data_IF_203401629633
#
_entry.id   IF_203401629633
#
_cell.length_a   1.000
_cell.length_b   1.000
_cell.length_c   1.000
_cell.angle_alpha   90.00
_cell.angle_beta   90.00
_cell.angle_gamma   90.00
#
_symmetry.space_group_name_H-M   'P 1'
#
loop_
_entity.id
_entity.type
_entity.pdbx_description
1 polymer ?
#
# COMPACT_ATOMS: atom_id res chain seq x y z
N UNK A 1 -92.75 35.39 5.10
CA UNK A 1 -91.74 34.55 6.32
C UNK A 1 -91.11 34.02 5.46
N UNK A 2 -89.43 33.96 5.68
CA UNK A 2 -88.36 33.76 5.90
C UNK A 2 -87.99 32.17 6.41
N UNK A 3 -87.52 31.31 5.53
CA UNK A 3 -86.60 30.34 5.99
C UNK A 3 -86.99 29.24 5.37
N UNK A 4 -86.21 28.58 3.93
CA UNK A 4 -85.49 27.52 3.67
C UNK A 4 -83.75 27.84 3.83
N UNK A 5 -83.26 27.31 5.06
CA UNK A 5 -81.93 27.27 4.89
C UNK A 5 -81.38 25.95 4.59
N UNK A 6 -81.36 25.81 3.14
CA UNK A 6 -80.43 24.72 2.21
C UNK A 6 -79.01 25.38 2.56
N UNK A 7 -78.29 24.47 3.63
CA UNK A 7 -76.58 24.33 3.51
C UNK A 7 -76.25 23.83 2.59
N UNK A 8 -75.64 24.66 1.74
CA UNK A 8 -74.62 23.91 0.57
C UNK A 8 -73.38 24.04 1.25
N UNK A 9 -73.62 22.53 1.93
CA UNK A 9 -71.79 22.01 1.84
C UNK A 9 -71.34 22.28 0.98
N UNK A 10 -70.70 23.28 0.54
CA UNK A 10 -69.31 23.86 -0.51
C UNK A 10 -68.35 23.05 0.20
N UNK A 11 -68.34 22.22 -0.72
CA UNK A 11 -66.73 21.18 -1.31
C UNK A 11 -65.53 21.64 -0.79
N UNK A 12 -65.71 20.95 -0.06
CA UNK A 12 -64.31 20.24 1.32
C UNK A 12 -63.11 19.54 0.38
N UNK A 13 -63.38 19.22 -1.18
CA UNK A 13 -62.55 18.83 -1.80
C UNK A 13 -62.10 19.66 -3.21
N UNK A 14 -61.30 20.30 -3.17
CA UNK A 14 -60.51 19.84 -3.98
C UNK A 14 -58.83 20.55 -3.75
N UNK A 15 -57.81 20.71 -3.16
CA UNK A 15 -56.62 21.49 -3.30
C UNK A 15 -55.62 19.72 -2.78
N UNK A 16 -55.66 19.29 -4.12
CA UNK A 16 -54.90 18.55 -4.50
C UNK A 16 -53.15 19.26 -4.47
N UNK A 17 -52.45 18.95 -3.52
CA UNK A 17 -51.10 19.28 -3.63
C UNK A 17 -50.38 18.48 -4.97
N UNK A 18 -49.99 19.38 -5.70
CA UNK A 18 -49.23 18.66 -6.92
C UNK A 18 -47.80 18.47 -6.11
N UNK A 19 -47.40 17.26 -5.36
CA UNK A 19 -45.81 17.65 -5.36
C UNK A 19 -44.90 17.61 -6.20
N UNK A 20 -44.34 18.72 -6.46
CA UNK A 20 -42.96 19.21 -6.77
C UNK A 20 -42.40 18.33 -7.51
N UNK A 21 -42.53 17.34 -7.03
CA UNK A 21 -42.08 16.09 -7.86
C UNK A 21 -41.97 15.59 -9.15
N UNK A 22 -43.89 15.51 -9.55
CA UNK A 22 -44.20 15.48 -10.49
C UNK A 22 -44.08 16.43 -11.51
N UNK A 23 -43.28 17.28 -11.62
CA UNK A 23 -43.19 18.13 -12.81
C UNK A 23 -41.94 17.82 -13.65
N UNK A 24 -42.27 17.50 -14.94
CA UNK A 24 -41.11 16.92 -15.75
C UNK A 24 -40.17 17.42 -15.46
N UNK A 25 -39.54 18.63 -15.37
CA UNK A 25 -38.37 19.21 -14.43
C UNK A 25 -37.39 18.97 -13.31
N UNK A 26 -38.57 18.14 -12.66
CA UNK A 26 -37.79 17.81 -11.20
C UNK A 26 -37.29 16.23 -11.55
N UNK A 27 -37.98 15.71 -12.48
CA UNK A 27 -37.24 14.54 -13.00
C UNK A 27 -36.12 14.51 -13.68
N UNK A 28 -36.24 15.70 -15.06
CA UNK A 28 -34.85 16.19 -15.94
C UNK A 28 -33.68 15.88 -14.29
N UNK A 29 -33.81 16.80 -13.61
CA UNK A 29 -32.97 17.05 -12.64
C UNK A 29 -32.63 15.98 -11.56
N UNK A 30 -33.43 15.42 -11.13
CA UNK A 30 -33.27 13.95 -10.82
C UNK A 30 -32.24 12.96 -11.71
N UNK A 31 -32.66 12.76 -12.95
CA UNK A 31 -31.80 11.95 -13.79
C UNK A 31 -30.06 13.07 -13.85
N UNK A 32 -29.93 13.88 -13.95
CA UNK A 32 -29.01 15.54 -14.06
C UNK A 32 -27.93 15.26 -12.40
N UNK A 33 -28.48 15.30 -11.47
CA UNK A 33 -28.00 15.19 -10.06
C UNK A 33 -26.77 13.44 -10.18
N UNK A 34 -28.31 12.47 -10.49
CA UNK A 34 -27.58 10.95 -10.69
C UNK A 34 -26.72 10.42 -11.76
N UNK A 35 -26.54 11.07 -12.86
CA UNK A 35 -25.77 11.26 -13.49
C UNK A 35 -24.09 11.82 -13.42
N UNK A 36 -24.65 12.87 -12.58
CA UNK A 36 -22.99 13.74 -11.88
C UNK A 36 -22.60 12.57 -10.92
N UNK A 37 -23.49 11.79 -10.68
CA UNK A 37 -23.18 10.92 -9.41
C UNK A 37 -21.78 10.23 -9.35
N UNK A 38 -22.60 9.52 -10.64
CA UNK A 38 -22.20 8.11 -11.68
C UNK A 38 -20.52 8.65 -12.09
N UNK A 39 -20.54 10.37 -12.88
CA UNK A 39 -19.31 10.55 -13.56
C UNK A 39 -18.33 10.48 -11.91
N UNK A 40 -18.76 11.39 -10.96
CA UNK A 40 -18.02 10.94 -10.02
C UNK A 40 -17.38 9.94 -9.25
N UNK A 41 -18.47 8.73 -9.19
CA UNK A 41 -18.01 7.59 -8.69
C UNK A 41 -17.20 7.24 -9.48
N UNK A 42 -16.99 7.21 -10.73
CA UNK A 42 -16.57 6.56 -12.20
C UNK A 42 -14.73 7.51 -11.74
N UNK A 43 -14.92 8.41 -12.08
CA UNK A 43 -13.52 9.33 -12.06
C UNK A 43 -12.61 8.68 -10.60
N UNK A 44 -13.08 8.74 -9.70
CA UNK A 44 -12.74 7.92 -8.02
C UNK A 44 -12.22 6.63 -8.55
N UNK A 45 -13.31 5.59 -8.75
CA UNK A 45 -13.09 4.00 -9.18
C UNK A 45 -11.40 4.63 -10.37
N UNK A 46 -11.46 5.27 -11.42
CA UNK A 46 -10.18 5.50 -12.16
C UNK A 46 -9.10 6.07 -11.69
N UNK A 47 -9.13 6.90 -11.19
CA UNK A 47 -8.29 7.46 -10.45
C UNK A 47 -7.56 6.80 -8.89
N UNK A 48 -8.46 5.27 -8.57
CA UNK A 48 -7.99 4.87 -7.78
C UNK A 48 -7.19 3.16 -8.45
N UNK A 49 -7.78 2.83 -9.66
CA UNK A 49 -7.25 1.71 -10.48
C UNK A 49 -5.85 2.65 -11.12
N UNK A 50 -5.93 3.68 -11.60
CA UNK A 50 -4.83 4.47 -12.15
C UNK A 50 -3.38 4.28 -11.07
N UNK A 51 -3.22 4.68 -9.96
CA UNK A 51 -3.00 4.63 -8.77
C UNK A 51 -2.81 3.06 -8.29
N UNK A 52 -3.42 2.23 -8.64
CA UNK A 52 -2.79 1.00 -8.56
C UNK A 52 -2.08 0.16 -9.59
N UNK A 53 -2.36 0.83 -10.81
CA UNK A 53 -1.54 0.31 -12.04
C UNK A 53 -0.19 0.88 -12.19
N UNK A 54 -0.18 2.27 -11.70
CA UNK A 54 1.57 2.93 -11.18
C UNK A 54 1.99 1.97 -10.35
N UNK A 55 1.52 1.80 -9.66
CA UNK A 55 2.34 1.07 -8.57
C UNK A 55 2.81 -0.26 -9.22
N UNK A 56 2.02 -0.91 -9.98
CA UNK A 56 2.57 -2.04 -10.86
C UNK A 56 3.55 -1.94 -12.00
N UNK A 57 3.40 -0.51 -12.18
CA UNK A 57 5.03 -0.25 -13.46
C UNK A 57 6.05 -0.19 -12.81
N UNK A 58 6.41 0.36 -11.74
CA UNK A 58 7.63 -0.55 -11.24
C UNK A 58 7.80 -1.84 -10.60
N UNK A 59 9.22 -2.53 -11.59
CA UNK A 59 9.69 -3.68 -10.99
C UNK A 59 9.56 -3.94 -9.45
N UNK A 60 9.64 -4.42 -8.87
CA UNK A 60 10.19 -4.64 -7.67
C UNK A 60 11.73 -4.74 -7.51
N UNK A 61 12.48 -5.10 -8.46
CA UNK A 61 13.86 -4.77 -8.03
C UNK A 61 14.28 -3.61 -8.45
N UNK A 62 13.46 -2.42 -9.30
CA UNK A 62 14.30 -1.21 -9.05
C UNK A 62 13.54 -0.42 -7.94
N UNK A 63 12.27 -0.61 -7.23
CA UNK A 63 12.02 -0.27 -6.42
C UNK A 63 13.19 -0.48 -5.35
N UNK A 64 13.48 -1.67 -4.86
CA UNK A 64 14.44 -1.96 -3.69
C UNK A 64 16.01 -1.43 -4.01
N UNK A 65 16.35 -1.39 -5.81
CA UNK A 65 17.86 -0.68 -5.69
C UNK A 65 17.65 0.93 -5.11
N UNK A 66 16.75 1.46 -5.55
CA UNK A 66 16.37 2.88 -5.23
C UNK A 66 16.38 3.11 -3.47
N UNK A 67 15.96 1.88 -3.20
CA UNK A 67 15.88 2.42 -1.08
C UNK A 67 17.06 2.04 -0.63
N UNK A 68 17.99 1.19 -1.53
CA UNK A 68 18.82 0.70 -1.14
C UNK A 68 20.19 1.63 -1.24
N UNK A 69 20.01 2.50 -2.10
CA UNK A 69 20.32 3.88 -2.32
C UNK A 69 20.35 5.15 -1.36
N UNK A 70 19.17 5.41 -1.46
CA UNK A 70 18.64 5.62 0.20
C UNK A 70 19.44 5.48 1.11
N UNK A 71 19.59 4.32 1.68
CA UNK A 71 20.53 3.57 2.79
C UNK A 71 21.30 3.78 2.99
N UNK A 72 22.33 4.05 1.53
CA UNK A 72 24.03 4.18 1.95
C UNK A 72 24.13 5.66 2.57
N UNK A 73 23.05 6.31 2.68
CA UNK A 73 23.53 7.48 3.25
C UNK A 73 23.58 8.01 4.68
N UNK A 74 22.90 6.28 5.35
CA UNK A 74 22.76 6.30 6.87
C UNK A 74 23.85 6.07 7.65
N UNK A 75 25.38 6.20 7.06
CA UNK A 75 26.46 5.69 7.53
C UNK A 75 27.02 6.61 8.49
N UNK A 76 26.55 6.67 10.01
CA UNK A 76 26.90 7.62 10.93
C UNK A 76 27.67 6.62 11.94
N UNK A 77 28.28 7.24 12.88
CA UNK A 77 29.43 6.18 14.05
C UNK A 77 28.37 5.97 15.02
N UNK A 78 27.07 6.71 15.20
CA UNK A 78 26.45 6.54 16.37
C UNK A 78 25.53 4.63 16.58
N UNK A 79 25.86 4.38 17.70
CA UNK A 79 25.13 3.00 17.87
C UNK A 79 23.80 2.86 17.73
N UNK A 80 22.71 3.65 17.52
CA UNK A 80 21.53 3.91 17.30
C UNK A 80 21.36 4.23 15.96
N UNK A 81 22.06 4.98 14.85
CA UNK A 81 21.95 4.81 13.30
C UNK A 81 22.24 3.12 13.17
N UNK A 82 23.36 2.50 13.64
CA UNK A 82 23.38 1.13 13.18
C UNK A 82 22.24 0.33 13.53
N UNK A 83 21.38 0.74 14.13
CA UNK A 83 20.13 -0.14 14.65
C UNK A 83 18.75 0.02 13.42
N UNK A 84 18.94 1.34 13.33
CA UNK A 84 18.12 2.18 12.26
C UNK A 84 18.25 1.25 10.88
N UNK A 85 19.59 1.70 10.44
CA UNK A 85 20.15 0.96 9.27
C UNK A 85 19.78 -0.56 8.88
N UNK A 86 20.16 -1.27 10.03
CA UNK A 86 20.02 -2.54 9.66
C UNK A 86 18.21 -2.93 9.58
N UNK A 87 17.26 -2.39 10.95
CA UNK A 87 16.04 -2.44 10.95
C UNK A 87 15.53 -2.03 8.67
N UNK A 88 16.03 -1.23 8.38
CA UNK A 88 15.24 -0.75 7.37
C UNK A 88 15.82 -1.60 6.17
N UNK A 89 17.24 -1.48 6.34
CA UNK A 89 17.85 -3.37 5.94
C UNK A 89 17.45 -4.45 5.44
N UNK A 90 16.53 -4.98 6.50
CA UNK A 90 15.50 -5.78 6.28
C UNK A 90 14.53 -5.97 6.21
N UNK A 91 13.91 -4.66 6.90
CA UNK A 91 12.56 -4.80 6.13
C UNK A 91 12.49 -4.33 4.28
N UNK A 92 12.99 -3.74 4.06
CA UNK A 92 13.54 -3.61 2.53
C UNK A 92 13.39 -5.01 2.17
N UNK A 93 14.64 -6.12 2.16
CA UNK A 93 14.91 -7.36 1.69
C UNK A 93 13.58 -7.98 2.04
N UNK A 94 12.65 -8.18 2.78
CA UNK A 94 11.50 -8.77 3.24
C UNK A 94 10.54 -8.39 2.40
N UNK A 95 10.36 -6.79 1.97
CA UNK A 95 9.31 -6.52 1.30
C UNK A 95 10.10 -7.15 -0.13
N UNK A 96 10.62 -6.68 -0.92
CA UNK A 96 11.68 -7.04 -1.97
C UNK A 96 11.21 -8.95 -2.33
N UNK A 97 11.74 -9.36 -1.24
CA UNK A 97 11.96 -10.87 -1.73
C UNK A 97 10.59 -11.32 -1.34
N UNK A 98 9.59 -10.86 -0.64
CA UNK A 98 8.29 -10.89 -0.34
C UNK A 98 7.37 -10.89 -1.94
N UNK A 99 7.80 -9.49 -2.22
CA UNK A 99 6.90 -9.05 -3.82
C UNK A 99 7.39 -9.74 -4.96
N UNK A 100 8.45 -10.12 -5.20
CA UNK A 100 9.55 -10.69 -6.03
C UNK A 100 9.05 -12.39 -5.96
N UNK A 101 8.76 -13.06 -4.86
CA UNK A 101 8.96 -14.71 -5.11
C UNK A 101 7.51 -14.90 -4.26
N UNK A 102 6.13 -13.81 -3.92
CA UNK A 102 5.37 -14.45 -3.26
C UNK A 102 5.38 -14.29 -2.18
N UNK A 103 6.39 -14.22 -0.98
CA UNK A 103 6.53 -14.87 0.10
C UNK A 103 6.17 -13.91 1.36
N UNK A 104 4.73 -14.06 2.09
CA UNK A 104 4.34 -13.30 3.42
C UNK A 104 5.28 -12.87 4.10
N UNK A 105 6.26 -12.01 4.09
CA UNK A 105 6.95 -12.03 4.85
C UNK A 105 7.26 -10.78 5.81
N UNK A 106 6.77 -9.96 5.16
CA UNK A 106 6.33 -8.52 5.63
C UNK A 106 5.95 -8.56 7.41
N UNK A 107 4.92 -8.97 8.10
CA UNK A 107 4.47 -9.43 9.18
C UNK A 107 5.08 -10.28 10.65
N UNK A 108 6.50 -10.64 9.31
CA UNK A 108 7.42 -12.08 10.20
C UNK A 108 8.45 -11.46 11.07
N UNK A 109 9.10 -12.01 12.02
CA UNK A 109 10.22 -11.52 12.54
C UNK A 109 11.42 -11.92 11.79
N UNK A 110 12.84 -11.35 12.44
CA UNK A 110 13.89 -11.54 11.39
C UNK A 110 14.12 -13.00 11.37
N UNK A 111 13.95 -13.91 12.81
CA UNK A 111 13.83 -15.62 12.64
C UNK A 111 12.78 -16.18 12.00
N UNK A 112 11.66 -15.72 11.91
CA UNK A 112 10.66 -16.55 10.92
C UNK A 112 11.03 -16.04 9.54
N UNK A 113 11.64 -15.43 9.05
CA UNK A 113 11.57 -14.99 7.49
C UNK A 113 12.88 -16.17 7.32
N UNK A 114 14.35 -15.86 7.89
CA UNK A 114 15.26 -17.33 7.96
C UNK A 114 14.93 -18.74 7.52
N UNK A 115 13.85 -19.29 8.05
CA UNK A 115 12.91 -20.51 8.70
C UNK A 115 12.03 -20.76 7.29
N UNK A 116 11.46 -19.25 6.91
CA UNK A 116 10.41 -19.53 5.93
C UNK A 116 11.35 -19.52 4.79
N UNK A 117 12.37 -18.87 4.72
CA UNK A 117 13.05 -18.78 3.14
C UNK A 117 14.12 -19.97 3.63
N UNK A 118 14.24 -20.69 4.10
CA UNK A 118 15.04 -22.02 3.73
C UNK A 118 13.88 -23.43 3.43
N UNK A 119 12.54 -22.73 3.79
CA UNK A 119 11.75 -23.54 3.29
C UNK A 119 10.90 -23.47 2.25
N UNK A 120 11.49 -22.21 1.43
CA UNK A 120 10.89 -21.92 0.04
C UNK A 120 11.46 -22.55 -0.90
N UNK A 121 11.19 -22.13 -2.48
CA UNK A 121 11.89 -22.69 -3.59
C UNK A 121 12.73 -21.85 -4.12
N UNK A 122 13.92 -21.66 -3.35
CA UNK A 122 14.62 -20.02 -3.69
C UNK A 122 15.95 -21.17 -3.87
N UNK A 123 17.28 -20.92 -4.67
CA UNK A 123 18.41 -21.02 -5.02
C UNK A 123 19.32 -21.40 -3.49
N UNK A 124 19.69 -22.08 -3.33
CA UNK A 124 20.59 -22.23 -2.20
C UNK A 124 21.45 -21.20 -1.68
N UNK A 125 22.04 -20.55 -2.51
CA UNK A 125 23.13 -19.48 -2.89
C UNK A 125 22.25 -18.37 -1.92
N UNK A 126 21.65 -18.22 -2.37
CA UNK A 126 20.45 -16.66 -2.43
C UNK A 126 19.63 -17.10 -0.50
N UNK A 127 19.45 -18.18 -0.63
CA UNK A 127 18.95 -18.59 1.05
C UNK A 127 20.15 -18.46 2.01
N UNK A 128 21.36 -18.72 1.94
CA UNK A 128 23.11 -19.06 2.51
C UNK A 128 22.93 -17.24 2.54
N UNK A 129 22.60 -16.88 1.30
CA UNK A 129 23.14 -15.29 2.05
C UNK A 129 22.14 -14.15 2.25
N UNK A 130 20.99 -14.32 2.45
CA UNK A 130 19.93 -13.87 3.17
C UNK A 130 20.07 -14.10 4.56
N UNK A 131 20.15 -15.24 4.91
CA UNK A 131 20.04 -16.19 6.19
C UNK A 131 21.51 -14.94 6.83
N UNK A 132 22.86 -15.25 6.10
CA UNK A 132 24.04 -14.95 6.66
C UNK A 132 23.86 -13.06 6.77
N UNK A 133 22.79 -12.17 5.90
CA UNK A 133 23.00 -11.05 6.40
C UNK A 133 21.73 -11.00 7.92
N UNK A 134 20.73 -11.68 8.16
CA UNK A 134 19.90 -11.47 8.87
C UNK A 134 20.54 -11.49 10.14
N UNK A 135 21.55 -12.24 10.32
CA UNK A 135 22.15 -13.18 11.35
C UNK A 135 23.34 -11.87 12.00
N UNK A 136 23.63 -11.27 10.96
CA UNK A 136 24.93 -10.42 10.90
C UNK A 136 24.17 -9.14 11.28
N UNK A 137 22.70 -9.07 11.41
CA UNK A 137 21.80 -8.22 11.45
C UNK A 137 21.80 -8.08 13.37
N UNK A 138 21.45 -9.54 13.58
CA UNK A 138 20.80 -9.63 14.96
C UNK A 138 22.24 -8.90 16.03
N UNK A 139 23.72 -8.97 15.35
CA UNK A 139 24.43 -9.49 15.84
C UNK A 139 24.90 -7.70 16.42
N UNK A 140 24.84 -7.18 14.95
CA UNK A 140 25.18 -5.90 15.59
C UNK A 140 23.65 -4.50 16.09
N UNK A 141 22.99 -5.38 16.42
CA UNK A 141 21.55 -4.20 17.44
C UNK A 141 21.94 -4.60 18.78
N UNK A 142 23.09 -5.83 19.09
CA UNK A 142 23.26 -5.73 20.27
C UNK A 142 24.79 -5.81 20.77
N UNK A 143 25.91 -5.71 19.62
CA UNK A 143 27.10 -5.32 19.95
C UNK A 143 27.60 -3.90 19.77
N UNK A 144 28.93 -3.59 20.61
CA UNK A 144 29.11 -2.60 20.78
C UNK A 144 30.93 -2.56 20.13
N UNK A 145 30.64 -2.75 19.15
CA UNK A 145 31.84 -2.47 18.33
C UNK A 145 32.71 -1.78 17.39
N UNK A 146 33.82 -1.55 17.52
CA UNK A 146 34.73 -1.18 16.66
C UNK A 146 34.33 -1.63 15.53
N UNK A 147 34.47 -0.78 14.35
CA UNK A 147 34.59 -1.82 12.82
C UNK A 147 32.97 -2.12 12.48
N UNK A 148 32.01 -1.78 13.12
CA UNK A 148 30.89 -2.39 12.41
C UNK A 148 30.27 -0.98 11.34
N UNK A 149 30.78 -0.39 11.14
CA UNK A 149 31.02 0.04 10.18
C UNK A 149 30.65 -0.30 8.49
N UNK A 150 32.02 -0.91 8.49
CA UNK A 150 33.03 -1.57 7.55
C UNK A 150 31.74 -2.74 7.45
N UNK A 151 31.41 -3.43 8.25
CA UNK A 151 30.74 -5.10 7.99
C UNK A 151 29.18 -4.24 7.86
N UNK A 152 28.63 -3.18 8.03
CA UNK A 152 27.73 -2.59 7.41
C UNK A 152 27.76 -1.86 5.92
N UNK A 153 29.00 -1.86 5.37
CA UNK A 153 29.39 -1.21 4.11
C UNK A 153 29.10 -2.49 3.50
N UNK A 154 30.14 -4.03 4.11
CA UNK A 154 29.34 -5.25 3.30
C UNK A 154 28.20 -5.85 3.28
N UNK A 155 27.84 -5.73 4.52
CA UNK A 155 26.07 -6.03 4.19
C UNK A 155 25.24 -5.48 3.25
N UNK A 156 25.74 -4.17 3.13
CA UNK A 156 24.76 -2.89 2.05
C UNK A 156 25.00 -3.85 0.66
N UNK A 157 26.43 -4.17 0.20
CA UNK A 157 26.64 -4.30 -0.81
C UNK A 157 26.27 -5.43 -1.03
N UNK A 158 26.19 -6.94 -0.09
CA UNK A 158 25.61 -8.03 -0.03
C UNK A 158 24.09 -7.98 -0.58
N UNK A 159 23.36 -6.96 0.38
CA UNK A 159 22.46 -6.87 -0.28
C UNK A 159 21.58 -6.30 -1.61
N UNK A 160 22.58 -5.46 -2.33
CA UNK A 160 22.75 -4.61 -3.71
C UNK A 160 22.49 -6.39 -4.64
N UNK A 161 23.27 -6.79 -4.11
CA UNK A 161 23.93 -8.18 -4.83
C UNK A 161 22.64 -9.05 -4.81
N UNK A 162 22.22 -9.41 -3.64
CA UNK A 162 21.31 -9.96 -3.44
C UNK A 162 19.69 -9.46 -4.82
N UNK A 163 19.47 -8.10 -4.74
CA UNK A 163 18.68 -7.74 -5.51
C UNK A 163 19.21 -7.60 -7.01
N UNK A 164 20.41 -7.96 -7.58
CA UNK A 164 21.11 -7.75 -8.83
C UNK A 164 20.83 -8.95 -9.22
N UNK A 165 21.12 -9.77 -8.70
CA UNK A 165 21.34 -11.56 -9.05
C UNK A 165 19.88 -11.96 -9.24
N UNK A 166 18.85 -11.72 -8.52
CA UNK A 166 17.38 -11.66 -8.56
C UNK A 166 16.91 -11.50 -9.66
N UNK A 167 17.11 -10.04 -10.80
CA UNK A 167 16.43 -9.62 -11.84
C UNK A 167 16.48 -10.72 -12.67
N UNK A 168 15.07 -10.61 -13.07
CA UNK A 168 14.33 -11.41 -14.21
C UNK A 168 15.52 -11.51 -15.57
N UNK A 169 16.00 -12.68 -16.03
CA UNK A 169 17.23 -12.28 -17.12
C UNK A 169 15.64 -12.45 -18.43
N UNK A 170 15.50 -11.25 -19.10
CA UNK A 170 14.56 -11.54 -20.39
C UNK A 170 15.00 -12.61 -21.65
#
# INVERSE_FOLDING_TARGET
>A
MNKQSGIELYDLYDWWYQPFWYHPIARIVGWLLVSGLILIMFFFLYRLLKKRAAQKTREPWQDALSELQGIKLILFEDPETHKIFYAQLTALLKTYLGKRYGLALNDKTDHEVIEQIACSPLPVDLQEHVRALFQGAQLIKFAHQEGAQDRMRFDLMRAIDIVRNTIPKK
#
